data_IF_202509401913
#
_entry.id   IF_202509401913
#
_cell.length_a   1.000
_cell.length_b   1.000
_cell.length_c   1.000
_cell.angle_alpha   90.00
_cell.angle_beta   90.00
_cell.angle_gamma   90.00
#
_symmetry.space_group_name_H-M   'P 1'
#
loop_
_entity.id
_entity.type
_entity.pdbx_description
1 polymer ?
#
# COMPACT_ATOMS: atom_id res chain seq x y z
N UNK A 1 -7.27 -5.55 -23.92
CA UNK A 1 -6.10 -5.71 -22.71
C UNK A 1 -5.81 -6.22 -21.58
N UNK A 2 -7.05 -5.71 -21.06
CA UNK A 2 -7.28 -6.35 -19.42
C UNK A 2 -8.17 -7.85 -20.07
N UNK A 3 -8.54 -8.57 -21.21
CA UNK A 3 -9.32 -9.69 -20.94
C UNK A 3 -8.10 -11.12 -20.77
N UNK A 4 -8.73 -12.21 -19.44
CA UNK A 4 -7.94 -12.60 -18.75
C UNK A 4 -7.08 -12.09 -17.79
N UNK A 5 -7.39 -11.10 -17.41
CA UNK A 5 -6.40 -10.80 -16.18
C UNK A 5 -7.06 -11.04 -14.82
N UNK A 6 -6.64 -11.33 -13.71
CA UNK A 6 -6.91 -12.07 -12.29
C UNK A 6 -6.87 -10.86 -11.84
N UNK A 7 -6.18 -9.71 -11.52
CA UNK A 7 -6.08 -8.65 -11.39
C UNK A 7 -5.24 -7.40 -11.67
N UNK A 8 -6.15 -6.02 -11.61
CA UNK A 8 -5.51 -4.92 -12.08
C UNK A 8 -5.43 -3.73 -11.26
N UNK A 9 -4.54 -3.29 -11.32
CA UNK A 9 -3.48 -2.03 -10.59
C UNK A 9 -4.08 -1.19 -11.21
N UNK A 10 -4.41 0.19 -10.63
CA UNK A 10 -4.46 1.19 -11.20
C UNK A 10 -3.67 2.67 -10.31
N UNK A 11 -2.56 3.03 -11.03
CA UNK A 11 -2.38 3.80 -10.41
C UNK A 11 -2.15 5.26 -10.81
N UNK A 12 -2.37 6.57 -10.04
CA UNK A 12 -2.75 7.86 -10.75
C UNK A 12 -2.38 8.69 -9.72
N UNK A 13 -1.99 9.82 -10.17
CA UNK A 13 -1.85 11.02 -8.74
C UNK A 13 -3.23 11.97 -9.62
N UNK A 14 -4.34 12.17 -8.47
CA UNK A 14 -5.49 12.65 -8.69
C UNK A 14 -5.62 14.32 -8.47
N UNK A 15 -6.14 15.25 -9.41
CA UNK A 15 -6.02 16.08 -9.47
C UNK A 15 -6.01 16.86 -10.32
N UNK A 16 -5.83 16.04 -10.93
CA UNK A 16 -5.50 16.05 -12.83
C UNK A 16 -6.90 16.09 -13.96
N UNK A 17 -6.33 16.06 -14.66
CA UNK A 17 -7.84 15.43 -15.88
C UNK A 17 -8.15 14.11 -16.18
N UNK A 18 -6.49 13.38 -16.57
CA UNK A 18 -6.53 11.68 -17.05
C UNK A 18 -6.61 10.84 -15.82
N UNK A 19 -5.81 11.65 -14.65
CA UNK A 19 -5.82 10.27 -13.68
C UNK A 19 -6.92 10.46 -12.88
N UNK A 20 -7.06 11.75 -12.90
CA UNK A 20 -9.23 12.13 -12.08
C UNK A 20 -10.33 11.26 -12.76
N UNK A 21 -9.88 11.55 -14.30
CA UNK A 21 -11.38 11.45 -15.07
C UNK A 21 -10.99 9.43 -15.45
N UNK A 22 -10.17 9.25 -16.14
CA UNK A 22 -9.86 8.04 -16.49
C UNK A 22 -9.61 6.90 -15.07
N UNK A 23 -8.56 6.98 -14.28
CA UNK A 23 -8.95 6.33 -12.83
C UNK A 23 -9.61 4.94 -12.95
N UNK A 24 -11.27 5.53 -12.92
CA UNK A 24 -12.41 5.22 -12.30
C UNK A 24 -12.79 4.55 -13.38
N UNK A 25 -13.20 5.10 -14.94
CA UNK A 25 -13.62 4.30 -16.12
C UNK A 25 -12.39 2.89 -16.30
N UNK A 26 -11.75 2.62 -16.22
CA UNK A 26 -10.73 1.43 -16.18
C UNK A 26 -10.89 1.10 -15.04
N UNK A 27 -10.86 1.38 -13.58
CA UNK A 27 -11.90 0.54 -13.05
C UNK A 27 -12.69 -0.31 -13.17
N UNK A 28 -14.16 0.46 -13.57
CA UNK A 28 -15.14 -0.01 -14.07
C UNK A 28 -15.27 -1.30 -14.75
N UNK A 29 -14.30 -1.11 -15.65
CA UNK A 29 -14.21 -1.92 -17.11
C UNK A 29 -13.56 -3.28 -16.60
N UNK A 30 -12.39 -3.15 -15.42
CA UNK A 30 -11.49 -4.13 -15.13
C UNK A 30 -12.69 -4.59 -14.34
N UNK A 31 -13.18 -4.40 -13.67
CA UNK A 31 -14.14 -4.94 -12.54
C UNK A 31 -15.52 -5.71 -13.45
N UNK A 32 -15.91 -4.88 -14.05
CA UNK A 32 -16.96 -5.94 -15.32
C UNK A 32 -16.11 -6.65 -15.87
N UNK A 33 -15.22 -7.15 -16.07
CA UNK A 33 -14.54 -8.46 -16.58
C UNK A 33 -14.08 -9.03 -15.51
N UNK A 34 -14.37 -9.06 -14.26
CA UNK A 34 -14.32 -10.12 -13.13
C UNK A 34 -12.86 -10.10 -12.87
N UNK A 35 -11.55 -8.48 -12.63
CA UNK A 35 -10.32 -8.79 -12.22
C UNK A 35 -10.78 -8.10 -10.93
N UNK A 36 -9.93 -8.25 -10.04
CA UNK A 36 -9.71 -8.22 -8.73
C UNK A 36 -9.19 -6.36 -8.82
N UNK A 37 -9.88 -5.41 -8.71
CA UNK A 37 -9.30 -3.58 -9.22
C UNK A 37 -9.07 -3.10 -7.69
N UNK A 38 -7.74 -2.94 -8.11
CA UNK A 38 -6.81 -2.37 -6.98
C UNK A 38 -6.67 -1.06 -7.27
N UNK A 39 -6.89 -0.04 -6.78
CA UNK A 39 -6.61 1.53 -7.06
C UNK A 39 -5.46 2.09 -6.14
N UNK A 40 -4.82 2.87 -6.71
CA UNK A 40 -3.52 3.32 -5.73
C UNK A 40 -3.32 4.49 -6.19
N UNK A 41 -3.73 5.40 -4.94
CA UNK A 41 -3.98 6.71 -6.10
C UNK A 41 -3.42 7.92 -4.94
N UNK A 42 -2.43 8.93 -5.43
CA UNK A 42 -2.09 10.50 -4.60
C UNK A 42 -3.02 11.34 -4.78
N UNK A 43 -3.02 12.00 -3.65
CA UNK A 43 -4.26 13.19 -3.18
C UNK A 43 -3.00 14.72 -3.56
N UNK A 44 -3.05 15.62 -4.21
CA UNK A 44 -2.28 16.70 -4.01
C UNK A 44 -1.42 17.38 -2.91
N UNK A 45 -0.72 18.01 -3.21
CA UNK A 45 -0.18 18.74 -1.86
C UNK A 45 -1.21 19.92 -1.29
N UNK A 46 -0.93 20.30 -0.58
CA UNK A 46 -1.65 21.63 -0.36
C UNK A 46 -1.47 23.22 -1.28
N UNK A 47 -0.10 22.91 -1.61
CA UNK A 47 0.31 23.96 -2.61
C UNK A 47 0.25 23.93 -3.69
N UNK A 48 -0.60 22.71 -4.37
CA UNK A 48 -1.08 22.46 -5.55
C UNK A 48 -2.58 23.21 -5.86
N UNK A 49 -3.19 23.79 -4.61
CA UNK A 49 -3.99 24.54 -4.50
C UNK A 49 -5.64 23.82 -4.37
N UNK A 50 -6.66 24.64 -3.89
CA UNK A 50 -7.44 24.00 -3.47
C UNK A 50 -8.93 23.54 -4.87
N UNK A 51 -8.53 23.81 -5.97
CA UNK A 51 -9.23 23.25 -7.01
C UNK A 51 -8.29 22.16 -7.15
N UNK A 52 -7.35 21.46 -7.34
CA UNK A 52 -6.88 20.66 -7.57
C UNK A 52 -6.84 19.72 -6.70
N UNK A 53 -7.34 20.41 -5.23
CA UNK A 53 -7.85 18.69 -4.02
C UNK A 53 -8.88 18.72 -3.70
N UNK A 54 -9.60 19.69 -4.51
CA UNK A 54 -11.38 18.87 -5.14
C UNK A 54 -12.31 18.30 -6.36
N UNK A 55 -10.81 18.52 -7.59
CA UNK A 55 -11.02 17.45 -8.27
C UNK A 55 -10.30 16.30 -8.03
N UNK A 56 -9.46 16.33 -7.20
CA UNK A 56 -8.74 15.11 -6.26
C UNK A 56 -9.41 13.82 -5.57
N UNK A 57 -10.36 14.78 -4.56
CA UNK A 57 -11.61 14.13 -3.74
C UNK A 57 -13.08 13.42 -4.93
N UNK A 58 -13.55 14.46 -5.59
CA UNK A 58 -14.20 13.91 -6.82
C UNK A 58 -14.08 12.76 -7.08
N UNK A 59 -12.51 12.90 -8.09
CA UNK A 59 -12.19 11.46 -8.85
C UNK A 59 -11.99 10.26 -7.46
N UNK A 60 -11.45 10.99 -6.52
CA UNK A 60 -11.89 9.56 -5.31
C UNK A 60 -12.99 8.85 -5.13
N UNK A 61 -13.83 9.83 -5.01
CA UNK A 61 -15.29 9.71 -4.73
C UNK A 61 -15.66 8.61 -5.72
N UNK A 62 -15.38 8.72 -7.10
CA UNK A 62 -15.98 7.85 -8.48
C UNK A 62 -15.20 6.62 -8.26
N UNK A 63 -13.65 6.56 -7.88
CA UNK A 63 -13.02 5.31 -7.55
C UNK A 63 -13.40 4.41 -6.39
N UNK A 64 -13.70 5.12 -5.40
CA UNK A 64 -14.46 4.43 -4.05
C UNK A 64 -15.65 3.15 -4.79
N UNK A 65 -16.41 3.63 -5.84
CA UNK A 65 -17.37 3.03 -6.22
C UNK A 65 -16.99 2.04 -7.44
N UNK A 66 -16.19 2.22 -7.90
CA UNK A 66 -15.69 1.25 -9.39
C UNK A 66 -14.59 0.42 -8.58
N UNK A 67 -13.56 0.58 -7.67
CA UNK A 67 -12.90 -0.33 -7.52
C UNK A 67 -13.00 -1.15 -6.39
N UNK A 68 -12.55 -2.40 -6.69
CA UNK A 68 -12.71 -3.40 -5.18
C UNK A 68 -11.89 -2.92 -4.00
N UNK A 69 -10.42 -2.74 -3.96
CA UNK A 69 -9.97 -1.53 -3.23
C UNK A 69 -9.38 -0.26 -3.56
N UNK A 70 -9.26 0.76 -2.83
CA UNK A 70 -9.06 1.49 -2.93
C UNK A 70 -7.86 2.20 -1.65
N UNK A 71 -6.36 2.13 -2.43
CA UNK A 71 -5.43 2.55 -1.42
C UNK A 71 -4.93 4.40 -1.66
N UNK A 72 -5.29 5.18 -1.05
CA UNK A 72 -4.77 6.13 -0.91
C UNK A 72 -3.78 7.14 -0.65
N UNK A 73 -2.51 7.68 -0.90
CA UNK A 73 -1.92 8.10 -0.57
C UNK A 73 -1.74 9.97 -0.39
N UNK A 74 -2.26 10.54 0.95
CA UNK A 74 -1.77 11.82 0.80
C UNK A 74 -0.55 12.67 0.99
N UNK A 75 -0.49 13.20 -0.15
CA UNK A 75 0.92 13.39 -0.74
C UNK A 75 1.12 14.42 0.57
N UNK A 76 0.20 14.88 1.47
CA UNK A 76 0.95 15.73 2.10
C UNK A 76 1.79 15.46 3.72
N UNK A 77 1.28 14.38 3.79
CA UNK A 77 1.90 13.72 4.80
C UNK A 77 2.86 13.06 4.49
N UNK A 78 3.58 12.79 3.38
CA UNK A 78 5.01 12.71 2.94
C UNK A 78 6.11 14.06 3.62
N UNK A 79 5.09 15.01 3.57
CA UNK A 79 6.09 16.23 4.04
C UNK A 79 6.30 16.06 5.43
N UNK A 80 5.77 14.88 6.46
CA UNK A 80 5.89 14.95 8.12
C UNK A 80 7.27 14.12 7.98
N UNK A 81 7.67 13.03 6.73
CA UNK A 81 8.61 12.10 6.93
C UNK A 81 9.73 12.23 5.92
N UNK A 82 9.34 13.37 5.69
CA UNK A 82 10.75 14.08 4.76
C UNK A 82 11.52 14.89 5.47
N UNK A 83 12.71 15.27 4.99
CA UNK A 83 13.61 16.14 5.91
C UNK A 83 13.08 17.47 5.46
N UNK A 84 13.23 18.50 6.05
CA UNK A 84 12.82 20.22 6.03
C UNK A 84 13.83 20.78 4.73
N UNK A 85 14.74 20.27 4.29
CA UNK A 85 15.64 20.39 2.75
C UNK A 85 15.25 19.75 1.98
N UNK A 86 13.69 19.01 1.93
CA UNK A 86 13.36 18.43 0.39
C UNK A 86 13.39 19.27 -0.60
N UNK A 87 14.12 18.96 -2.33
CA UNK A 87 13.74 19.81 -3.43
C UNK A 87 12.65 19.19 -3.63
N UNK A 88 11.00 19.88 -4.43
CA UNK A 88 10.31 20.02 -4.63
C UNK A 88 10.44 18.68 -5.84
N UNK A 89 11.21 18.68 -6.64
CA UNK A 89 11.50 17.38 -7.59
C UNK A 89 11.79 16.20 -6.27
N UNK A 90 12.67 15.90 -4.96
CA UNK A 90 12.67 14.86 -4.63
C UNK A 90 11.72 14.65 -3.76
N UNK A 91 10.49 15.36 -3.48
CA UNK A 91 9.77 14.97 -2.93
C UNK A 91 8.26 14.53 -3.49
N UNK A 92 8.02 14.38 -5.12
CA UNK A 92 7.57 13.97 -5.89
C UNK A 92 8.46 12.73 -6.04
N UNK A 93 9.81 12.54 -6.72
CA UNK A 93 10.09 10.78 -6.24
C UNK A 93 9.69 10.31 -5.37
N UNK A 94 9.34 10.61 -4.07
CA UNK A 94 9.24 10.26 -2.78
C UNK A 94 7.53 9.73 -3.42
N UNK A 95 7.08 10.43 -3.48
CA UNK A 95 5.58 10.08 -3.98
C UNK A 95 5.65 8.67 -5.20
N UNK A 96 5.99 9.05 -5.76
CA UNK A 96 6.51 7.75 -6.93
C UNK A 96 6.92 6.15 -6.80
N UNK A 97 8.13 7.01 -5.75
CA UNK A 97 8.31 5.57 -4.93
C UNK A 97 7.02 4.96 -3.79
N UNK A 98 6.83 5.51 -3.57
CA UNK A 98 5.23 4.62 -2.54
C UNK A 98 4.75 4.14 -3.40
N UNK A 99 3.70 4.79 -4.46
CA UNK A 99 2.92 4.11 -5.10
C UNK A 99 3.61 3.06 -5.79
N UNK A 100 4.88 3.14 -6.09
CA UNK A 100 6.16 1.58 -6.92
C UNK A 100 6.01 1.17 -5.92
N UNK A 101 6.36 0.81 -4.43
CA UNK A 101 6.53 -0.11 -3.12
C UNK A 101 4.84 -0.59 -2.89
N UNK A 102 3.99 0.21 -3.02
CA UNK A 102 2.67 -0.02 -2.77
C UNK A 102 2.17 -1.12 -3.70
N UNK A 103 2.37 -0.88 -5.49
CA UNK A 103 1.96 -1.63 -6.15
C UNK A 103 2.77 -3.04 -6.18
N UNK A 104 4.26 -2.90 -6.38
CA UNK A 104 5.17 -3.84 -6.22
C UNK A 104 5.41 -4.98 -4.75
N UNK A 105 4.82 -4.25 -3.89
CA UNK A 105 4.62 -5.22 -2.46
C UNK A 105 3.09 -6.28 -2.83
N UNK A 106 2.10 -5.78 -3.20
CA UNK A 106 1.62 -6.78 -3.26
C UNK A 106 1.99 -7.73 -4.45
N UNK A 107 2.00 -6.79 -5.64
CA UNK A 107 2.14 -8.03 -6.93
C UNK A 107 3.31 -8.99 -6.61
N UNK A 108 4.68 -8.59 -5.34
CA UNK A 108 5.45 -9.58 -5.53
C UNK A 108 4.77 -11.35 -4.66
N UNK A 109 4.25 -10.50 -3.81
CA UNK A 109 3.79 -11.84 -2.88
C UNK A 109 2.91 -12.52 -3.66
N UNK A 110 2.24 -12.49 -4.69
CA UNK A 110 1.28 -12.90 -5.54
C UNK A 110 1.93 -13.45 -6.58
N UNK A 111 2.82 -12.91 -7.68
CA UNK A 111 3.42 -13.57 -8.77
C UNK A 111 5.11 -13.75 -8.07
N UNK A 112 5.92 -13.23 -7.00
CA UNK A 112 6.94 -13.53 -6.79
C UNK A 112 7.31 -14.96 -6.33
N UNK A 113 8.59 -14.97 -7.19
CA UNK A 113 9.33 -16.72 -6.16
C UNK A 113 9.41 -16.22 -4.82
N UNK A 114 9.04 -15.75 -3.86
CA UNK A 114 9.08 -15.96 -2.59
C UNK A 114 9.08 -17.06 -2.04
N UNK A 115 9.62 -16.91 -0.73
CA UNK A 115 9.81 -18.63 -0.24
C UNK A 115 8.11 -18.50 0.68
N UNK A 116 8.10 -17.61 0.95
CA UNK A 116 6.28 -18.18 1.38
C UNK A 116 5.45 -16.62 0.26
N UNK A 117 4.25 -17.54 -0.55
CA UNK A 117 3.31 -16.78 -1.30
C UNK A 117 2.10 -17.43 -0.88
N UNK A 118 1.43 -15.91 -1.36
CA UNK A 118 0.14 -15.43 -0.74
C UNK A 118 -1.19 -16.50 -2.06
N UNK A 119 -1.80 -17.40 -1.64
CA UNK A 119 -2.44 -17.79 -2.85
C UNK A 119 -3.33 -16.65 -3.29
N UNK A 120 -4.18 -16.35 -4.26
CA UNK A 120 -4.64 -15.02 -4.75
C UNK A 120 -6.23 -15.14 -4.31
N UNK A 121 -6.54 -16.02 -4.06
CA UNK A 121 -8.02 -16.27 -3.42
C UNK A 121 -7.78 -15.45 -1.92
N UNK A 122 -6.84 -15.63 -1.14
CA UNK A 122 -6.62 -14.98 0.54
C UNK A 122 -6.24 -13.17 0.11
N UNK A 123 -5.34 -13.41 -0.89
CA UNK A 123 -5.40 -11.43 -1.05
C UNK A 123 -5.95 -11.25 -1.62
N UNK A 124 -7.45 -12.15 -2.34
CA UNK A 124 -8.78 -11.11 -3.01
C UNK A 124 -9.79 -11.27 -2.04
N UNK A 125 -9.76 -12.09 -0.75
CA UNK A 125 -10.84 -12.01 0.13
C UNK A 125 -10.38 -11.04 1.20
N UNK A 126 -8.90 -10.39 1.32
CA UNK A 126 -8.57 -9.54 2.42
C UNK A 126 -8.78 -7.96 1.53
N UNK A 127 -8.46 -8.33 -0.07
CA UNK A 127 -8.71 -6.94 -0.74
C UNK A 127 -9.91 -6.84 -0.98
N UNK A 128 -10.64 -7.18 -1.23
CA UNK A 128 -12.38 -7.20 -1.18
C UNK A 128 -13.31 -6.66 0.02
N UNK A 129 -12.33 -6.94 1.34
CA UNK A 129 -13.12 -5.98 2.34
C UNK A 129 -13.64 -4.84 1.82
N UNK A 130 -14.64 -4.70 1.65
CA UNK A 130 -15.13 -3.24 1.08
C UNK A 130 -14.96 -2.03 1.94
N UNK A 131 -14.24 -0.93 1.05
CA UNK A 131 -13.95 0.27 1.28
C UNK A 131 -12.65 0.92 1.05
N UNK A 132 -11.67 2.10 1.90
CA UNK A 132 -10.88 2.34 1.42
C UNK A 132 -9.74 1.54 2.43
N UNK A 133 -8.52 1.30 1.95
CA UNK A 133 -7.63 0.54 2.12
C UNK A 133 -6.33 1.18 2.51
N UNK A 134 -6.13 1.45 3.28
CA UNK A 134 -4.56 2.56 4.08
C UNK A 134 -3.24 1.26 3.82
N UNK A 135 -2.11 2.29 3.88
CA UNK A 135 -1.00 1.21 3.55
C UNK A 135 -0.11 2.11 4.67
N UNK A 136 1.10 1.19 5.41
CA UNK A 136 1.96 1.53 6.01
C UNK A 136 3.08 1.35 5.38
N UNK A 137 4.49 1.46 5.55
CA UNK A 137 5.84 1.15 5.22
C UNK A 137 6.39 1.80 6.11
N UNK A 138 7.56 0.68 6.47
CA UNK A 138 9.10 1.08 7.37
C UNK A 138 10.22 0.00 6.52
N UNK A 139 11.18 0.65 6.81
CA UNK A 139 12.34 0.24 6.66
C UNK A 139 13.41 0.73 7.55
N UNK A 140 14.09 -0.72 7.76
CA UNK A 140 15.63 -0.05 9.08
C UNK A 140 16.28 -1.63 8.61
N UNK A 141 17.84 -0.71 9.00
CA UNK A 141 18.68 -1.91 9.11
C UNK A 141 19.22 -2.21 10.83
N UNK A 142 20.57 -3.01 10.71
CA UNK A 142 20.86 -3.56 11.90
C UNK A 142 20.03 -4.60 12.30
N UNK A 143 20.37 -4.73 14.23
CA UNK A 143 20.42 -5.67 14.88
C UNK A 143 18.72 -5.74 15.45
N UNK A 144 17.90 -5.30 15.29
CA UNK A 144 16.68 -5.21 15.75
C UNK A 144 15.98 -4.68 14.63
N UNK A 145 16.22 -4.63 12.86
CA UNK A 145 15.59 -3.86 11.80
C UNK A 145 14.29 -4.59 11.64
N UNK A 146 13.95 -5.82 12.24
CA UNK A 146 12.69 -6.41 12.11
C UNK A 146 11.07 -5.81 12.47
N UNK A 147 11.75 -5.12 13.72
CA UNK A 147 10.84 -4.83 14.88
C UNK A 147 10.82 -2.93 14.42
N UNK A 148 11.95 -2.50 14.26
CA UNK A 148 12.01 -1.22 14.01
C UNK A 148 11.13 -0.76 12.50
N UNK A 149 11.39 -1.61 11.93
CA UNK A 149 10.87 -1.60 10.37
C UNK A 149 9.01 -1.64 10.52
N UNK A 150 8.57 -2.68 11.16
CA UNK A 150 7.56 -3.27 11.75
C UNK A 150 6.90 -2.22 12.43
N UNK A 151 7.18 -1.52 13.34
CA UNK A 151 7.10 -0.27 14.08
C UNK A 151 6.64 0.75 13.34
N UNK A 152 7.62 1.48 12.72
CA UNK A 152 7.64 2.49 11.40
C UNK A 152 6.36 2.04 10.70
N UNK A 153 6.08 0.69 10.16
CA UNK A 153 4.99 0.42 8.87
C UNK A 153 4.05 1.17 9.67
N UNK A 154 3.76 0.37 11.37
CA UNK A 154 2.19 0.54 11.70
C UNK A 154 1.92 2.02 12.11
N UNK A 155 3.14 2.80 12.42
CA UNK A 155 2.77 3.63 12.80
C UNK A 155 3.48 5.17 11.36
N UNK A 156 3.30 4.71 10.61
CA UNK A 156 3.57 5.50 9.14
C UNK A 156 2.43 6.22 9.27
N UNK A 157 2.99 7.77 9.07
CA UNK A 157 2.13 8.60 8.91
C UNK A 157 0.94 8.44 7.22
N UNK A 158 1.40 7.56 6.77
CA UNK A 158 0.42 7.36 5.78
C UNK A 158 -1.18 6.55 5.69
N UNK A 159 -0.80 6.07 7.19
CA UNK A 159 -2.26 5.29 7.83
C UNK A 159 -3.43 6.95 8.27
N UNK A 160 -2.79 7.70 7.96
CA UNK A 160 -3.55 8.70 8.39
C UNK A 160 -3.90 8.64 10.23
N UNK A 161 -5.31 9.41 10.29
CA UNK A 161 -5.37 9.06 11.95
C UNK A 161 -5.95 7.96 12.33
N UNK A 162 -5.95 6.83 11.66
CA UNK A 162 -6.83 5.84 11.79
C UNK A 162 -5.70 4.78 12.01
N UNK A 163 -5.61 4.25 13.42
CA UNK A 163 -5.33 2.69 13.63
C UNK A 163 -5.92 1.45 12.97
N UNK A 164 -4.91 0.84 12.58
CA UNK A 164 -4.63 -0.45 12.54
C UNK A 164 -5.82 -1.54 13.02
N UNK A 165 -6.25 -1.13 14.49
CA UNK A 165 -7.08 -1.51 15.14
C UNK A 165 -8.34 -1.69 14.67
N UNK A 166 -8.67 -0.87 14.16
CA UNK A 166 -9.77 -1.13 13.31
C UNK A 166 -10.27 -1.92 12.17
N UNK A 167 -9.13 -2.47 11.58
CA UNK A 167 -8.76 -3.13 10.07
C UNK A 167 -9.09 -4.48 10.75
N UNK A 168 -9.98 -4.92 9.76
CA UNK A 168 -10.80 -6.42 9.26
C UNK A 168 -10.07 -7.31 8.52
N UNK A 169 -9.39 -6.42 7.81
CA UNK A 169 -7.66 -7.07 6.64
C UNK A 169 -6.72 -6.28 7.14
N UNK A 170 -5.62 -7.64 7.38
CA UNK A 170 -4.07 -7.24 6.63
C UNK A 170 -3.69 -8.08 6.17
N UNK A 171 -2.63 -7.18 4.86
CA UNK A 171 -2.03 -7.71 3.86
C UNK A 171 -0.80 -6.64 4.54
N UNK A 172 0.36 -8.12 5.13
CA UNK A 172 1.79 -7.87 5.59
C UNK A 172 2.65 -8.56 4.17
N UNK A 173 3.75 -7.21 3.99
CA UNK A 173 4.85 -7.49 3.03
C UNK A 173 5.71 -7.56 3.72
N UNK A 174 6.49 -8.44 4.03
CA UNK A 174 7.93 -8.55 4.08
C UNK A 174 9.00 -8.72 3.09
N UNK A 175 10.21 -7.47 2.57
CA UNK A 175 10.82 -8.02 1.72
C UNK A 175 12.75 -7.49 2.50
N UNK A 176 12.99 -8.32 2.31
CA UNK A 176 14.86 -8.41 2.96
C UNK A 176 15.74 -8.68 2.21
N UNK A 177 16.86 -9.03 2.67
CA UNK A 177 18.11 -10.07 1.84
C UNK A 177 17.76 -10.87 2.11
N UNK A 178 18.86 -12.02 1.63
CA UNK A 178 19.30 -13.64 1.48
C UNK A 178 19.48 -13.82 3.44
N UNK A 179 19.89 -12.69 3.81
CA UNK A 179 20.00 -12.92 5.33
C UNK A 179 19.00 -12.83 6.54
N UNK A 180 17.90 -12.53 5.46
CA UNK A 180 16.67 -12.41 6.56
C UNK A 180 16.44 -13.76 7.46
N UNK A 181 15.96 -13.97 8.99
CA UNK A 181 15.84 -14.65 9.38
C UNK A 181 14.48 -15.58 10.15
N UNK A 182 13.87 -16.64 10.11
CA UNK A 182 12.90 -16.55 10.84
C UNK A 182 12.38 -15.88 12.00
N UNK A 183 13.23 -15.93 12.59
CA UNK A 183 13.01 -15.22 13.98
C UNK A 183 12.54 -13.71 13.91
N UNK A 184 13.59 -12.92 12.71
CA UNK A 184 12.60 -11.47 12.39
C UNK A 184 11.70 -11.15 11.81
N UNK A 185 11.05 -12.30 11.08
CA UNK A 185 9.58 -12.43 10.25
C UNK A 185 8.74 -12.82 11.47
N UNK A 186 8.99 -13.37 12.62
CA UNK A 186 7.75 -13.92 13.31
C UNK A 186 7.85 -12.95 14.22
N UNK A 187 8.69 -12.10 14.55
CA UNK A 187 9.36 -10.82 15.68
C UNK A 187 8.15 -9.76 15.14
N UNK A 188 8.44 -9.54 13.70
CA UNK A 188 7.96 -8.14 13.19
C UNK A 188 6.05 -8.59 12.80
N UNK A 189 5.96 -9.66 12.20
CA UNK A 189 4.32 -10.44 12.37
C UNK A 189 3.71 -10.14 13.80
N UNK A 190 4.09 -10.75 14.82
CA UNK A 190 3.50 -10.78 16.36
C UNK A 190 3.55 -9.54 16.41
N UNK A 191 4.19 -8.70 16.47
CA UNK A 191 3.73 -6.94 16.55
C UNK A 191 2.52 -6.43 15.71
N UNK A 192 2.96 -6.54 14.50
CA UNK A 192 1.82 -6.27 13.43
C UNK A 192 0.01 -6.88 14.18
N UNK A 193 0.01 -8.11 14.45
CA UNK A 193 -1.16 -8.43 14.52
C UNK A 193 -1.00 -8.40 16.27
N UNK A 194 -0.55 -7.76 16.94
CA UNK A 194 -0.95 -7.05 18.14
C UNK A 194 -1.91 -5.62 18.44
N UNK A 195 -1.17 -5.35 17.27
CA UNK A 195 -1.93 -4.14 16.84
C UNK A 195 -3.44 -4.10 16.06
N UNK A 196 -3.72 -5.17 15.31
CA UNK A 196 -4.29 -5.48 14.77
C UNK A 196 -5.79 -5.65 15.62
N UNK A 197 -6.90 -5.51 14.92
CA UNK A 197 -8.06 -6.38 15.37
C UNK A 197 -8.41 -7.80 15.49
N UNK A 198 -8.69 -8.52 16.95
CA UNK A 198 -8.71 -9.49 16.91
C UNK A 198 -9.00 -10.45 16.15
N UNK A 199 -9.98 -10.12 15.65
CA UNK A 199 -10.92 -10.46 14.38
C UNK A 199 -9.94 -10.62 13.13
N UNK A 200 -9.21 -9.83 12.83
CA UNK A 200 -8.76 -9.29 12.13
C UNK A 200 -8.26 -10.81 11.10
N UNK A 201 -8.60 -11.15 9.63
CA UNK A 201 -7.74 -11.64 8.69
C UNK A 201 -6.28 -11.00 8.45
N UNK A 202 -5.65 -11.47 8.83
CA UNK A 202 -3.79 -11.26 8.74
C UNK A 202 -3.58 -12.39 7.75
N UNK A 203 -3.09 -12.26 6.75
CA UNK A 203 -2.45 -12.65 5.59
C UNK A 203 -0.82 -11.98 5.57
N UNK A 204 0.17 -12.52 5.04
CA UNK A 204 1.38 -12.01 5.24
C UNK A 204 2.32 -13.10 4.44
N UNK A 205 2.74 -12.43 3.38
CA UNK A 205 4.35 -13.18 2.32
C UNK A 205 5.65 -12.51 2.76
N UNK A 206 6.60 -13.61 2.25
CA UNK A 206 8.15 -13.22 2.24
C UNK A 206 8.41 -13.36 1.14
N UNK A 207 9.23 -11.82 0.62
CA UNK A 207 10.01 -11.75 -0.70
C UNK A 207 11.52 -11.45 -0.18
N UNK A 208 12.32 -12.26 -0.76
CA UNK A 208 13.99 -12.21 -0.90
C UNK A 208 14.37 -11.01 -2.26
N UNK A 209 15.06 -10.07 -1.76
CA UNK A 209 15.27 -9.22 -3.09
C UNK A 209 16.82 -9.07 -2.27
N UNK A 210 17.77 -9.29 -3.22
CA UNK A 210 19.38 -9.29 -2.96
C UNK A 210 20.02 -7.73 -2.59
N UNK A 211 19.33 -6.78 -3.29
CA UNK A 211 19.41 -5.23 -3.66
C UNK A 211 18.87 -5.25 -1.86
N UNK A 212 18.18 -5.11 -1.45
CA UNK A 212 18.06 -4.89 -0.18
C UNK A 212 19.10 -5.09 1.22
N UNK A 213 19.85 -6.30 0.92
CA UNK A 213 21.18 -6.16 1.65
C UNK A 213 21.22 -6.62 2.91
N UNK A 214 21.35 -5.49 3.85
CA UNK A 214 21.03 -5.32 5.41
C UNK A 214 19.66 -5.09 5.99
N UNK A 215 19.22 -4.53 4.92
CA UNK A 215 18.04 -3.87 5.25
C UNK A 215 16.71 -4.47 4.74
N UNK A 216 15.75 -4.72 6.03
CA UNK A 216 14.23 -4.95 6.01
C UNK A 216 13.21 -4.15 5.48
N UNK A 217 12.00 -4.23 4.86
CA UNK A 217 10.87 -3.26 4.53
C UNK A 217 9.92 -4.33 4.88
N UNK A 218 9.03 -3.49 5.41
CA UNK A 218 7.87 -4.32 6.07
C UNK A 218 6.90 -3.02 5.44
N UNK A 219 5.74 -3.50 4.72
CA UNK A 219 4.55 -2.99 3.65
C UNK A 219 3.69 -3.78 4.94
N UNK A 220 2.59 -2.74 5.11
CA UNK A 220 1.24 -3.17 6.01
C UNK A 220 0.25 -2.81 5.34
N UNK A 221 -0.94 -3.38 4.45
CA UNK A 221 -2.12 -2.75 4.15
C UNK A 221 -2.95 -3.16 4.95
N UNK A 222 -4.13 -2.13 5.05
CA UNK A 222 -5.00 -2.42 6.35
C UNK A 222 -6.21 -1.76 5.49
N UNK A 223 -7.45 -2.88 5.66
CA UNK A 223 -8.51 -2.86 5.14
C UNK A 223 -9.75 -3.21 5.89
N UNK A 224 -10.81 -2.58 5.50
CA UNK A 224 -12.51 -3.23 6.21
C UNK A 224 -12.70 -2.37 7.26
N UNK A 225 -12.13 -0.93 6.98
CA UNK A 225 -12.18 0.10 8.42
C UNK A 225 -14.04 0.64 8.66
#
# INVERSE_FOLDING_TARGET
ILKGADMVFITAGLGGGTGTGGAPVIAEVAREMGALTVAIVTKPFHFEGKKRMKQAEEGLANLKMTADALITIPNQRLLSVSGKNMTLLEIFKKADEILYHAAKGISDIIVGHGIINLDFADVRAVMSETGMAMMGTGIASGENRSMEAAQKAISSPLLEDISIEGARGLLINITGGENMTLSEINEATSLIQKEAHEDANVIWGMVIDPSMKEDIRITVIATGF
#
